data_IF_216885515900
#
_entry.id   IF_216885515900
#
_cell.length_a   1.000
_cell.length_b   1.000
_cell.length_c   1.000
_cell.angle_alpha   90.00
_cell.angle_beta   90.00
_cell.angle_gamma   90.00
#
_symmetry.space_group_name_H-M   'P 1'
#
loop_
_entity.id
_entity.type
_entity.pdbx_description
1 polymer ?
#
# COMPACT_ATOMS: atom_id res chain seq x y z
N UNK A 1 35.89 12.77 -24.66
CA UNK A 1 34.56 11.72 -23.87
C UNK A 1 33.39 12.34 -24.11
N UNK A 2 32.76 12.54 -24.71
CA UNK A 2 31.19 13.07 -24.81
C UNK A 2 30.38 12.81 -23.69
N UNK A 3 29.93 13.42 -22.93
CA UNK A 3 29.67 13.46 -21.24
C UNK A 3 27.73 12.70 -21.77
N UNK A 4 27.33 12.77 -22.77
CA UNK A 4 26.12 12.16 -22.90
C UNK A 4 26.66 10.36 -23.48
N UNK A 5 27.44 10.00 -23.87
CA UNK A 5 27.82 8.97 -23.95
C UNK A 5 28.44 7.98 -22.90
N UNK A 6 28.60 8.98 -21.39
CA UNK A 6 28.54 8.46 -20.08
C UNK A 6 27.06 8.55 -19.28
N UNK A 7 26.82 9.60 -19.49
CA UNK A 7 25.41 9.75 -18.94
C UNK A 7 24.37 8.35 -19.40
N UNK A 8 24.01 7.75 -20.73
CA UNK A 8 23.48 6.94 -21.34
C UNK A 8 24.44 5.62 -20.76
N UNK A 9 25.27 5.37 -20.71
CA UNK A 9 25.62 4.06 -20.28
C UNK A 9 25.72 3.68 -18.84
N UNK A 10 25.28 5.40 -18.02
CA UNK A 10 24.85 5.39 -16.18
C UNK A 10 23.63 4.61 -16.59
N UNK A 11 22.71 5.18 -17.21
CA UNK A 11 21.62 4.71 -16.98
C UNK A 11 20.90 3.35 -17.54
N UNK A 12 21.95 3.21 -18.22
CA UNK A 12 21.10 1.44 -19.27
C UNK A 12 22.24 0.49 -18.14
N UNK A 13 23.48 0.64 -17.51
CA UNK A 13 23.89 -0.16 -16.33
C UNK A 13 23.48 0.47 -15.33
N UNK A 14 22.30 1.12 -14.67
CA UNK A 14 21.38 1.49 -13.62
C UNK A 14 20.15 0.43 -13.63
N UNK A 15 19.83 0.82 -15.15
CA UNK A 15 18.30 -0.09 -15.57
C UNK A 15 18.66 -1.93 -15.09
N UNK A 16 19.87 -2.13 -16.22
CA UNK A 16 20.41 -3.77 -15.75
C UNK A 16 20.30 -4.31 -14.19
N UNK A 17 21.00 -3.12 -13.81
CA UNK A 17 21.17 -3.62 -12.46
C UNK A 17 19.92 -3.90 -11.19
N UNK A 18 19.00 -2.55 -11.64
CA UNK A 18 17.84 -2.93 -11.00
C UNK A 18 16.85 -4.21 -11.40
N UNK A 19 16.98 -4.54 -12.81
CA UNK A 19 16.38 -5.39 -13.27
C UNK A 19 16.90 -6.96 -12.38
N UNK A 20 18.37 -6.86 -12.38
CA UNK A 20 18.84 -8.03 -11.76
C UNK A 20 18.63 -8.25 -10.11
N UNK A 21 18.55 -7.05 -9.35
CA UNK A 21 17.97 -6.79 -8.17
C UNK A 21 16.54 -7.39 -7.96
N UNK A 22 15.68 -7.25 -8.60
CA UNK A 22 14.37 -7.58 -8.94
C UNK A 22 14.24 -9.22 -9.18
N UNK A 23 15.13 -9.52 -9.86
CA UNK A 23 15.33 -11.05 -9.70
C UNK A 23 15.96 -11.97 -8.59
N UNK A 24 16.96 -11.15 -8.03
CA UNK A 24 17.68 -12.14 -7.05
C UNK A 24 16.74 -11.38 -5.97
N UNK A 25 16.08 -10.44 -5.47
CA UNK A 25 14.60 -10.64 -4.16
C UNK A 25 13.43 -11.12 -5.13
N UNK A 26 13.73 -12.25 -5.44
CA UNK A 26 12.13 -13.06 -5.70
C UNK A 26 12.10 -13.82 -3.98
N UNK A 27 11.09 -12.73 -3.38
CA UNK A 27 10.73 -13.55 -2.09
C UNK A 27 10.13 -14.51 -2.51
N UNK A 28 10.51 -15.80 -2.23
CA UNK A 28 9.76 -17.35 -2.50
C UNK A 28 8.93 -17.03 -1.50
N UNK A 29 7.68 -16.55 -1.41
CA UNK A 29 6.96 -16.74 -0.38
C UNK A 29 6.39 -17.99 -0.19
N UNK A 30 6.61 -18.60 0.77
CA UNK A 30 5.68 -19.66 1.31
C UNK A 30 4.20 -19.77 1.27
N UNK A 31 3.63 -20.91 0.58
CA UNK A 31 2.68 -20.75 0.77
C UNK A 31 2.06 -20.41 1.98
N UNK A 32 0.67 -19.80 2.64
CA UNK A 32 0.27 -19.01 3.90
C UNK A 32 -0.02 -20.33 4.55
N UNK A 33 0.04 -21.03 5.71
CA UNK A 33 -0.02 -21.81 6.92
C UNK A 33 -1.56 -21.81 6.46
N UNK A 34 -2.41 -20.69 6.68
CA UNK A 34 -3.73 -20.64 6.77
C UNK A 34 -4.15 -19.70 5.74
N UNK A 35 -5.10 -20.15 4.84
CA UNK A 35 -5.75 -19.36 3.58
C UNK A 35 -6.72 -18.64 4.34
N UNK A 36 -7.20 -17.16 4.09
CA UNK A 36 -8.06 -16.68 4.50
C UNK A 36 -8.82 -16.41 3.42
N UNK A 37 -10.21 -16.71 4.06
CA UNK A 37 -11.40 -16.59 2.21
C UNK A 37 -11.58 -15.28 2.21
N UNK A 38 -12.22 -15.20 0.82
CA UNK A 38 -12.69 -13.69 0.45
C UNK A 38 -13.83 -13.29 1.13
N UNK A 39 -14.56 -13.80 1.85
CA UNK A 39 -15.48 -13.46 3.09
C UNK A 39 -14.59 -12.69 3.66
N UNK A 40 -13.77 -13.56 4.40
CA UNK A 40 -13.12 -13.40 6.04
C UNK A 40 -12.40 -11.64 5.52
N UNK A 41 -11.71 -11.03 4.52
CA UNK A 41 -11.14 -10.63 4.06
C UNK A 41 -12.20 -9.52 3.70
N UNK A 42 -13.07 -9.52 2.94
CA UNK A 42 -14.20 -9.10 3.34
C UNK A 42 -14.84 -8.24 4.26
N UNK A 43 -15.46 -9.33 5.46
CA UNK A 43 -15.62 -8.84 6.81
C UNK A 43 -14.20 -8.17 7.71
N UNK A 44 -12.98 -8.38 7.31
CA UNK A 44 -12.31 -7.47 8.20
C UNK A 44 -12.23 -5.82 7.94
N UNK A 45 -12.25 -5.83 6.41
CA UNK A 45 -12.68 -4.19 5.50
C UNK A 45 -13.33 -3.75 6.19
N UNK A 46 -14.77 -4.35 6.44
CA UNK A 46 -15.51 -3.68 7.15
C UNK A 46 -15.59 -3.52 8.14
N UNK A 47 -14.83 -4.13 9.32
CA UNK A 47 -14.74 -3.92 10.37
C UNK A 47 -14.10 -2.85 10.54
N UNK A 48 -12.93 -2.53 10.07
CA UNK A 48 -11.61 -1.40 10.01
C UNK A 48 -12.51 -0.10 9.44
N UNK A 49 -13.27 -0.29 8.90
CA UNK A 49 -13.56 0.94 7.72
C UNK A 49 -15.10 1.33 8.93
N UNK A 50 -15.84 0.68 9.49
CA UNK A 50 -16.85 0.59 10.15
C UNK A 50 -16.12 1.68 11.61
N UNK A 51 -14.80 0.69 12.13
CA UNK A 51 -14.29 1.25 13.47
C UNK A 51 -14.11 3.06 13.40
N UNK A 52 -13.12 3.02 12.16
CA UNK A 52 -12.14 4.42 11.32
C UNK A 52 -13.21 5.17 11.40
N UNK A 53 -14.97 5.07 10.74
CA UNK A 53 -15.46 6.37 10.38
C UNK A 53 -16.78 6.20 11.92
N UNK A 54 -16.38 5.32 12.96
CA UNK A 54 -17.73 5.49 14.00
C UNK A 54 -17.48 6.99 14.75
N UNK A 55 -16.62 7.36 15.30
CA UNK A 55 -16.26 8.54 15.99
C UNK A 55 -16.76 9.82 15.21
N UNK A 56 -15.65 9.91 14.16
CA UNK A 56 -16.51 11.11 13.22
C UNK A 56 -17.78 11.23 12.79
N UNK A 57 -17.95 10.09 12.50
CA UNK A 57 -19.49 9.88 12.23
C UNK A 57 -20.31 10.42 13.12
N UNK A 58 -20.65 9.94 14.92
CA UNK A 58 -20.67 10.51 15.80
C UNK A 58 -21.03 11.93 15.97
N UNK A 59 -19.79 12.29 16.07
CA UNK A 59 -19.72 13.94 15.83
C UNK A 59 -20.19 14.59 14.72
N UNK A 60 -20.49 14.67 13.78
CA UNK A 60 -20.79 15.07 12.84
C UNK A 60 -22.36 14.82 12.75
N UNK A 61 -22.91 13.90 13.32
CA UNK A 61 -24.20 13.46 13.91
C UNK A 61 -24.76 14.46 15.33
N UNK A 62 -23.75 14.76 15.61
CA UNK A 62 -23.89 16.08 17.08
C UNK A 62 -23.72 17.43 17.26
N UNK A 63 -23.26 17.82 15.15
CA UNK A 63 -23.03 19.20 15.30
C UNK A 63 -24.01 19.99 15.74
N UNK A 64 -24.97 19.81 15.75
CA UNK A 64 -26.25 20.38 15.21
C UNK A 64 -26.57 20.53 17.30
N UNK A 65 -26.58 19.80 18.05
CA UNK A 65 -26.50 20.39 19.43
C UNK A 65 -25.66 20.85 20.19
N UNK A 66 -24.22 20.91 19.52
CA UNK A 66 -23.09 21.61 20.13
C UNK A 66 -23.10 23.10 19.37
N UNK A 67 -24.03 23.04 18.48
CA UNK A 67 -24.31 24.72 17.93
C UNK A 67 -25.59 25.30 18.67
N UNK A 68 -26.29 24.96 19.50
CA UNK A 68 -27.41 25.19 20.28
C UNK A 68 -27.63 25.32 21.70
N UNK A 69 -26.04 25.22 22.29
CA UNK A 69 -25.66 25.74 23.34
C UNK A 69 -25.05 26.92 23.25
#
# INVERSE_FOLDING_TARGET
MNSIVQRSCTVIRNTKMQVRYRSMCRMIVTPPRVRISTAEKVGHLVALTAGILAIPAWVLVHLGDYKKK
#
